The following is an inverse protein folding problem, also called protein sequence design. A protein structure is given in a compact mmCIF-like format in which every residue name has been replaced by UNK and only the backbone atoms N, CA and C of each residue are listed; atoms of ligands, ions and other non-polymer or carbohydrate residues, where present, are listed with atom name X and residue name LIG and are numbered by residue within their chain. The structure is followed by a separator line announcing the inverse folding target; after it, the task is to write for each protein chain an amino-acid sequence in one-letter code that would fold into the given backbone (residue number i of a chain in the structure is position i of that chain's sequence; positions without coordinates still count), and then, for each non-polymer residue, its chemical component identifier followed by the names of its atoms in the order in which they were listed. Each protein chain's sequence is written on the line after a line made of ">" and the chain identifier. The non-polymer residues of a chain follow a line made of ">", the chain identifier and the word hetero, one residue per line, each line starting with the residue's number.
data_IF_319862500779
#
_entry.id   IF_319862500779
#
_cell.length_a   1.000
_cell.length_b   1.000
_cell.length_c   1.000
_cell.angle_alpha   90.00
_cell.angle_beta   90.00
_cell.angle_gamma   90.00
#
_symmetry.space_group_name_H-M   'P 1'
#
loop_
_entity.id
_entity.type
_entity.pdbx_description
1 polymer ?
#
# COMPACT_ATOMS: atom_id res chain seq x y z
N UNK A 1 -15.12 11.08 13.98
CA UNK A 1 -14.73 10.01 12.85
C UNK A 1 -14.51 8.50 13.89
N UNK A 2 -15.13 8.30 15.24
CA UNK A 2 -14.65 6.84 15.60
C UNK A 2 -15.72 6.11 15.50
N UNK A 3 -16.99 6.37 14.99
CA UNK A 3 -18.22 5.80 14.76
C UNK A 3 -18.39 5.09 13.71
N UNK A 4 -17.57 4.76 13.09
CA UNK A 4 -18.28 3.52 11.40
C UNK A 4 -17.32 2.45 11.70
N UNK A 5 -16.83 1.93 12.45
CA UNK A 5 -15.64 1.01 12.47
C UNK A 5 -16.57 -0.27 13.02
N UNK A 6 -17.32 0.13 14.03
CA UNK A 6 -18.09 -1.39 14.87
C UNK A 6 -18.98 -1.88 14.25
N UNK A 7 -19.79 -1.30 12.98
CA UNK A 7 -20.60 -2.16 13.08
C UNK A 7 -20.45 -3.50 11.60
N UNK A 8 -19.18 -3.61 11.02
CA UNK A 8 -18.59 -4.24 10.00
C UNK A 8 -18.19 -5.79 10.55
N UNK A 9 -18.20 -5.76 12.00
CA UNK A 9 -17.38 -7.36 12.80
C UNK A 9 -18.24 -8.07 12.71
N UNK A 10 -19.95 -7.60 12.66
CA UNK A 10 -21.12 -7.94 13.63
C UNK A 10 -21.56 -9.02 12.39
N UNK A 11 -21.32 -8.92 11.00
CA UNK A 11 -22.10 -9.54 9.90
C UNK A 11 -21.62 -10.61 9.42
N UNK A 12 -20.51 -11.18 9.64
CA UNK A 12 -19.65 -11.85 8.98
C UNK A 12 -19.47 -13.32 9.24
N UNK A 13 -20.28 -13.60 10.79
CA UNK A 13 -19.93 -14.67 11.28
C UNK A 13 -21.65 -15.92 11.08
N UNK A 14 -22.69 -14.61 11.06
CA UNK A 14 -23.86 -14.92 10.68
C UNK A 14 -24.98 -16.26 9.63
N UNK A 15 -24.48 -16.25 8.94
CA UNK A 15 -24.71 -16.35 7.22
C UNK A 15 -24.28 -17.65 6.76
N UNK A 16 -24.29 -18.86 7.48
CA UNK A 16 -23.98 -19.59 6.74
C UNK A 16 -24.67 -20.62 5.93
N UNK A 17 -25.96 -20.54 6.00
CA UNK A 17 -26.87 -21.18 5.43
C UNK A 17 -27.47 -20.72 3.94
N UNK A 18 -27.58 -19.70 3.90
CA UNK A 18 -28.64 -19.21 2.66
C UNK A 18 -27.49 -17.96 1.39
N UNK A 19 -25.98 -18.52 1.30
CA UNK A 19 -25.30 -17.45 0.39
C UNK A 19 -24.96 -18.02 -1.07
N UNK A 20 -25.98 -19.55 -1.67
CA UNK A 20 -25.75 -19.58 -3.02
C UNK A 20 -26.55 -18.56 -4.03
N UNK A 21 -27.79 -17.91 -3.75
CA UNK A 21 -28.41 -17.13 -4.55
C UNK A 21 -28.42 -16.09 -4.20
N UNK A 22 -27.90 -15.40 -3.17
CA UNK A 22 -27.65 -13.54 -2.72
C UNK A 22 -26.75 -13.63 -2.91
N UNK A 23 -25.16 -14.48 -3.79
CA UNK A 23 -24.18 -13.90 -4.00
C UNK A 23 -24.16 -13.26 -5.63
N UNK A 24 -24.86 -13.58 -6.62
CA UNK A 24 -25.33 -12.98 -7.48
C UNK A 24 -25.13 -11.22 -7.36
N UNK A 25 -26.31 -11.25 -6.62
CA UNK A 25 -27.20 -9.98 -6.61
C UNK A 25 -25.86 -8.68 -6.02
N UNK A 26 -24.87 -9.58 -4.78
CA UNK A 26 -24.56 -9.19 -4.19
C UNK A 26 -22.85 -8.70 -4.91
N UNK A 27 -22.27 -9.61 -5.72
CA UNK A 27 -21.26 -9.35 -6.77
C UNK A 27 -21.83 -8.20 -7.97
N UNK A 28 -22.91 -8.26 -8.37
CA UNK A 28 -23.08 -7.14 -9.58
C UNK A 28 -23.30 -5.94 -8.61
N UNK A 29 -23.95 -5.73 -8.09
CA UNK A 29 -23.53 -4.28 -6.93
C UNK A 29 -22.49 -3.87 -6.69
N UNK A 30 -21.85 -4.98 -6.25
CA UNK A 30 -19.95 -4.42 -5.68
C UNK A 30 -19.38 -4.07 -7.36
N UNK A 31 -19.47 -4.65 -8.15
CA UNK A 31 -18.90 -4.62 -9.25
C UNK A 31 -19.64 -3.29 -10.30
N UNK A 32 -20.98 -2.93 -10.10
CA UNK A 32 -21.05 -1.88 -10.58
C UNK A 32 -20.86 -0.32 -9.36
N UNK A 33 -21.00 -0.54 -8.44
CA UNK A 33 -20.67 0.59 -7.29
C UNK A 33 -19.03 0.82 -7.33
N UNK A 34 -18.20 -0.38 -7.54
CA UNK A 34 -16.52 -0.22 -7.55
C UNK A 34 -16.70 0.34 -9.17
N UNK A 35 -17.69 -0.16 -10.72
CA UNK A 35 -17.36 0.80 -11.80
C UNK A 35 -17.80 2.23 -11.70
N UNK A 36 -18.78 2.66 -10.99
CA UNK A 36 -19.07 3.82 -10.79
C UNK A 36 -18.12 4.52 -9.77
N UNK A 37 -17.60 3.81 -8.79
CA UNK A 37 -16.20 4.53 -8.47
C UNK A 37 -15.25 5.09 -9.27
N UNK A 38 -14.70 3.72 -9.80
CA UNK A 38 -13.67 4.41 -10.96
C UNK A 38 -14.18 5.23 -11.78
N UNK A 39 -15.17 5.14 -12.21
CA UNK A 39 -15.77 6.00 -13.13
C UNK A 39 -15.57 7.64 -12.89
N UNK A 40 -16.05 7.81 -11.25
CA UNK A 40 -15.73 9.13 -10.79
C UNK A 40 -14.58 9.62 -10.51
N UNK A 41 -13.64 8.48 -9.68
CA UNK A 41 -12.24 8.52 -9.79
C UNK A 41 -11.32 9.08 -11.20
N UNK A 42 -12.18 8.21 -12.14
CA UNK A 42 -11.01 8.72 -13.54
C UNK A 42 -11.35 10.54 -13.93
N UNK A 43 -13.05 10.57 -13.61
CA UNK A 43 -13.12 12.05 -14.09
C UNK A 43 -13.08 12.50 -13.12
N UNK A 44 -12.35 12.49 -11.71
CA UNK A 44 -11.96 13.35 -10.52
C UNK A 44 -10.81 14.90 -10.88
N UNK A 45 -10.20 13.87 -11.50
CA UNK A 45 -8.88 15.05 -12.40
C UNK A 45 -7.90 14.30 -13.20
N UNK A 46 -7.81 14.70 -14.53
CA UNK A 46 -6.75 13.58 -15.34
C UNK A 46 -5.16 14.02 -14.98
N UNK A 47 -5.22 14.95 -14.27
CA UNK A 47 -4.07 16.15 -13.71
C UNK A 47 -3.08 15.56 -12.79
N UNK A 48 -2.30 14.90 -12.86
CA UNK A 48 -1.96 14.47 -11.44
C UNK A 48 -1.88 15.98 -10.30
N UNK A 49 -2.15 15.66 -9.61
CA UNK A 49 -1.85 17.45 -8.56
C UNK A 49 -0.85 17.81 -8.50
N UNK A 50 0.08 17.33 -8.17
CA UNK A 50 1.61 17.27 -8.54
C UNK A 50 2.84 16.60 -9.15
N UNK A 51 3.56 17.20 -10.22
CA UNK A 51 4.44 16.14 -10.29
C UNK A 51 5.64 16.51 -9.57
N UNK A 52 6.00 15.27 -8.70
CA UNK A 52 6.91 15.23 -7.34
C UNK A 52 8.37 15.50 -8.33
N UNK A 53 8.32 14.89 -9.56
CA UNK A 53 10.09 15.46 -9.96
C UNK A 53 10.31 16.68 -10.24
N UNK A 54 9.22 17.42 -10.42
CA UNK A 54 9.39 18.97 -10.78
C UNK A 54 9.42 19.35 -9.22
N UNK A 55 8.35 18.94 -8.37
CA UNK A 55 8.40 19.90 -7.27
C UNK A 55 9.90 19.24 -6.25
N UNK A 56 10.47 18.29 -6.30
CA UNK A 56 11.88 18.21 -6.31
C UNK A 56 12.77 18.66 -6.56
N UNK A 57 12.84 19.49 -8.23
CA UNK A 57 13.48 20.52 -8.63
C UNK A 57 13.82 21.39 -7.73
N UNK A 58 12.28 22.31 -7.59
CA UNK A 58 11.69 23.28 -7.08
C UNK A 58 12.19 23.26 -5.48
N UNK A 59 12.24 22.39 -4.94
CA UNK A 59 12.29 22.12 -3.49
C UNK A 59 12.83 21.01 -3.29
N UNK A 60 14.33 20.73 -3.43
CA UNK A 60 15.11 19.72 -3.32
C UNK A 60 14.76 19.21 -1.25
N UNK A 61 14.44 18.17 -1.38
CA UNK A 61 14.55 17.51 0.01
C UNK A 61 15.74 17.39 0.59
N UNK A 62 16.13 18.27 1.80
CA UNK A 62 17.59 17.84 2.13
C UNK A 62 17.76 16.57 3.09
N UNK A 63 19.05 16.18 2.94
CA UNK A 63 19.39 14.62 2.94
C UNK A 63 19.64 14.93 4.43
N UNK A 64 19.35 14.05 5.05
CA UNK A 64 19.44 13.59 6.89
C UNK A 64 20.57 12.85 6.73
N UNK A 65 21.78 13.44 7.53
CA UNK A 65 23.01 13.08 7.45
C UNK A 65 23.14 11.97 8.90
N UNK A 66 23.23 10.77 8.91
CA UNK A 66 22.97 9.64 9.85
C UNK A 66 21.40 9.82 10.25
N UNK A 67 20.57 9.28 10.12
CA UNK A 67 19.22 9.27 10.69
C UNK A 67 19.28 8.48 11.67
N UNK A 68 18.60 9.11 12.99
CA UNK A 68 18.66 8.33 14.52
C UNK A 68 17.77 7.17 14.43
N UNK A 69 16.97 6.42 13.13
CA UNK A 69 16.24 5.88 12.91
C UNK A 69 16.26 4.59 11.58
N UNK A 70 16.05 3.55 11.41
CA UNK A 70 16.16 2.51 10.52
C UNK A 70 15.21 2.50 9.80
N UNK A 71 15.63 2.68 8.24
CA UNK A 71 14.47 2.77 7.60
C UNK A 71 14.80 1.62 6.44
N UNK A 72 13.53 1.20 6.10
CA UNK A 72 12.87 0.09 5.02
C UNK A 72 12.44 0.65 4.04
N UNK A 73 12.91 0.09 2.87
CA UNK A 73 12.64 0.61 1.69
C UNK A 73 11.58 -0.65 0.65
N UNK A 74 10.30 -0.40 0.65
CA UNK A 74 9.28 -1.08 -0.36
C UNK A 74 8.50 -0.78 -0.90
N UNK A 75 8.09 -1.56 -2.19
CA UNK A 75 7.42 -1.10 -3.18
C UNK A 75 6.75 -2.36 -4.03
N UNK A 76 5.77 -2.10 -4.53
CA UNK A 76 5.46 -3.38 -5.57
C UNK A 76 6.02 -2.89 -6.93
N UNK A 77 6.16 -3.76 -7.72
CA UNK A 77 6.63 -4.46 -8.95
C UNK A 77 5.65 -3.37 -10.02
N UNK A 78 4.89 -3.95 -9.99
CA UNK A 78 3.70 -3.49 -10.99
C UNK A 78 2.77 -1.75 -11.25
N UNK A 79 3.79 -1.43 -9.89
CA UNK A 79 3.12 -0.02 -9.51
C UNK A 79 3.15 0.93 -10.30
N UNK A 80 1.82 1.66 -10.90
CA UNK A 80 2.10 2.60 -11.84
C UNK A 80 1.82 4.10 -11.57
N UNK A 81 1.95 4.24 -10.02
CA UNK A 81 1.80 5.58 -9.84
C UNK A 81 3.06 5.37 -8.86
N UNK A 82 4.20 4.72 -8.37
CA UNK A 82 5.28 4.87 -7.89
C UNK A 82 6.16 4.21 -8.90
N UNK A 83 6.52 4.30 -9.62
CA UNK A 83 7.34 3.33 -10.53
C UNK A 83 8.47 2.83 -10.16
N UNK A 84 9.16 2.20 -10.74
CA UNK A 84 10.83 0.97 -10.09
C UNK A 84 11.67 2.04 -10.19
N UNK A 85 11.76 3.22 -10.49
CA UNK A 85 12.62 4.55 -10.51
C UNK A 85 12.37 4.74 -9.62
N UNK A 86 11.30 5.54 -9.38
CA UNK A 86 10.91 6.12 -7.92
C UNK A 86 11.10 5.44 -6.49
N UNK A 87 10.81 4.17 -6.40
CA UNK A 87 11.72 3.03 -5.61
C UNK A 87 13.18 2.96 -5.46
N UNK A 88 13.27 2.82 -6.51
CA UNK A 88 15.40 3.10 -6.23
C UNK A 88 15.92 4.39 -5.55
N UNK A 89 14.96 5.75 -6.50
CA UNK A 89 15.20 6.82 -6.05
C UNK A 89 15.35 7.48 -4.56
N UNK A 90 14.11 6.47 -3.62
CA UNK A 90 14.32 6.27 -2.43
C UNK A 90 15.05 5.63 -1.76
N UNK A 91 15.68 4.52 -2.45
CA UNK A 91 15.98 3.54 -1.68
C UNK A 91 18.03 4.51 -1.61
N UNK A 92 17.92 5.16 -2.42
CA UNK A 92 19.44 5.96 -2.80
C UNK A 92 19.08 7.46 -2.20
N UNK A 93 18.05 7.58 -1.85
CA UNK A 93 17.89 8.91 -1.12
C UNK A 93 18.12 8.70 0.23
N UNK A 94 17.61 7.46 1.35
CA UNK A 94 17.84 6.80 2.49
C UNK A 94 19.42 6.11 2.66
N UNK A 95 19.93 5.51 1.48
CA UNK A 95 21.25 4.93 1.45
C UNK A 95 20.95 3.77 1.63
N UNK A 96 19.45 3.06 1.01
CA UNK A 96 19.52 1.44 1.67
C UNK A 96 19.19 0.39 -0.05
N UNK A 97 18.18 -0.28 0.60
CA UNK A 97 18.74 -0.69 -1.01
C UNK A 97 16.89 -1.26 -0.74
N UNK A 98 16.24 -0.65 -1.79
CA UNK A 98 14.73 -0.97 -1.89
C UNK A 98 14.45 -2.21 -2.06
N UNK A 99 13.20 -2.70 -1.91
CA UNK A 99 12.67 -4.13 -1.69
C UNK A 99 11.46 -3.97 -2.74
N UNK A 100 11.51 -4.63 -3.92
CA UNK A 100 10.32 -4.76 -5.17
C UNK A 100 9.20 -5.88 -4.35
N UNK A 101 8.70 -5.87 -4.65
CA UNK A 101 7.62 -7.16 -4.28
C UNK A 101 6.46 -7.57 -5.48
N UNK A 102 6.81 -8.71 -6.08
CA UNK A 102 5.84 -9.08 -7.10
C UNK A 102 4.62 -9.42 -6.55
N UNK A 103 3.77 -9.29 -7.71
CA UNK A 103 2.51 -9.93 -7.31
C UNK A 103 1.12 -8.94 -6.78
N UNK A 104 1.60 -7.72 -5.56
CA UNK A 104 0.96 -6.96 -5.15
C UNK A 104 0.30 -5.33 -5.87
N UNK A 105 -0.75 -5.01 -5.05
CA UNK A 105 -1.00 -3.94 -5.46
C UNK A 105 -0.43 -2.79 -5.18
N UNK A 106 -0.56 -1.58 -5.76
CA UNK A 106 -0.08 -0.24 -4.97
C UNK A 106 -0.26 -0.21 -3.33
N UNK A 107 -1.27 -0.30 -2.89
CA UNK A 107 -1.79 -0.20 -1.65
C UNK A 107 -1.66 -1.82 -1.00
N UNK A 108 -0.25 -2.37 -0.71
CA UNK A 108 0.58 -3.37 -0.58
C UNK A 108 -0.55 -3.94 0.45
N UNK A 109 -1.23 -3.36 1.29
CA UNK A 109 -1.78 -3.41 2.92
C UNK A 109 -2.85 -3.62 3.16
N UNK A 110 -3.51 -3.55 1.87
CA UNK A 110 -5.14 -3.57 1.61
C UNK A 110 -5.40 -4.63 0.33
N UNK A 111 -4.49 -5.07 -0.73
CA UNK A 111 -4.54 -6.16 -1.47
C UNK A 111 -4.85 -7.50 -0.67
N UNK A 112 -5.22 -8.24 -1.70
CA UNK A 112 -5.49 -9.67 -1.54
C UNK A 112 -4.42 -10.58 -1.23
N UNK A 113 -3.07 -9.82 -1.47
CA UNK A 113 -1.82 -10.32 -1.28
C UNK A 113 -1.38 -9.72 0.19
N UNK A 114 -1.40 -8.74 0.33
CA UNK A 114 -1.27 -8.29 1.17
C UNK A 114 -0.03 -9.22 2.00
N UNK A 115 -0.08 -10.63 2.61
CA UNK A 115 0.59 -11.47 3.38
C UNK A 115 2.20 -11.12 2.73
N UNK A 116 2.29 -11.22 1.44
CA UNK A 116 3.35 -11.09 0.57
C UNK A 116 4.25 -9.60 0.92
N UNK A 117 3.47 -8.90 0.65
CA UNK A 117 3.85 -7.46 1.30
C UNK A 117 4.40 -7.63 2.61
N UNK A 118 3.97 -8.02 3.63
CA UNK A 118 4.03 -7.78 5.16
C UNK A 118 5.88 -8.90 5.54
N UNK A 119 6.06 -9.63 4.72
CA UNK A 119 6.64 -11.18 5.00
C UNK A 119 8.45 -10.17 4.92
N UNK A 120 8.33 -9.33 4.17
CA UNK A 120 9.96 -8.18 3.95
C UNK A 120 10.10 -7.32 5.73
N UNK A 121 8.60 -7.18 5.75
CA UNK A 121 8.66 -5.99 6.73
C UNK A 121 8.52 -6.82 8.23
N UNK A 122 8.30 -7.78 8.17
CA UNK A 122 8.42 -8.68 9.59
C UNK A 122 10.21 -9.31 9.30
N UNK A 123 10.58 -9.85 8.46
CA UNK A 123 11.73 -10.37 8.50
C UNK A 123 12.79 -9.36 9.35
N UNK A 124 12.50 -7.64 8.53
CA UNK A 124 13.57 -6.49 8.80
C UNK A 124 13.31 -6.11 9.99
N UNK A 125 11.76 -6.46 10.71
CA UNK A 125 11.94 -6.33 12.21
C UNK A 125 12.63 -7.25 13.14
N UNK A 126 12.09 -8.38 12.76
CA UNK A 126 12.92 -9.73 13.26
C UNK A 126 14.51 -9.48 13.13
N UNK A 127 15.03 -8.86 12.43
CA UNK A 127 16.68 -8.51 12.18
C UNK A 127 17.29 -7.62 12.90
N UNK A 128 16.58 -6.78 13.31
CA UNK A 128 16.73 -5.61 14.12
C UNK A 128 16.88 -5.99 15.34
N UNK A 129 15.77 -6.40 15.86
CA UNK A 129 15.77 -7.66 17.26
C UNK A 129 16.42 -8.41 17.36
N UNK A 130 17.29 -9.32 16.53
CA UNK A 130 18.37 -9.83 16.80
C UNK A 130 19.67 -9.64 16.78
N UNK A 131 19.88 -7.99 16.22
CA UNK A 131 20.97 -7.13 16.41
C UNK A 131 20.76 -6.55 17.79
N UNK A 132 19.59 -6.04 18.17
CA UNK A 132 19.60 -5.27 19.75
C UNK A 132 19.76 -6.78 21.12
N UNK A 133 19.74 -8.11 20.81
CA UNK A 133 20.32 -8.82 22.07
C UNK A 133 21.83 -9.38 21.94
N UNK A 134 22.64 -8.95 21.17
CA UNK A 134 23.87 -9.26 21.18
C UNK A 134 24.76 -8.13 22.55
N UNK A 135 23.88 -7.53 23.13
CA UNK A 135 24.54 -6.67 24.17
C UNK A 135 24.60 -7.56 25.60
#
# INVERSE_FOLDING_TARGET
>A
MISLCILFQALYVGLNQLCIQHRLMATFAFSFLLFSYQQLMTESSRMPLFDLRKLNASLPVPRLEDPAFKVLVVGAKDDFIVDMEGLNETGRFYGVPAVCIEGVAHDIMIDCSWRTGAQPILSWLNSLNKAGTQI
#
